data_IF_764099389862
#
_entry.id   IF_764099389862
#
_cell.length_a   1.000
_cell.length_b   1.000
_cell.length_c   1.000
_cell.angle_alpha   90.00
_cell.angle_beta   90.00
_cell.angle_gamma   90.00
#
_symmetry.space_group_name_H-M   'P 1'
#
loop_
_entity.id
_entity.type
_entity.pdbx_description
1 polymer ?
#
# COMPACT_ATOMS: atom_id res chain seq x y z
N UNK A 1 -1.00 1.90 -12.44
CA UNK A 1 0.22 2.45 -12.23
C UNK A 1 1.68 1.11 -11.83
N UNK A 2 2.07 1.64 -13.26
CA UNK A 2 3.65 0.66 -13.31
C UNK A 2 4.86 0.93 -12.43
N UNK A 3 5.67 -0.18 -11.77
CA UNK A 3 6.40 0.23 -11.06
C UNK A 3 7.26 1.78 -10.34
N UNK A 4 6.43 2.09 -9.49
CA UNK A 4 6.18 3.16 -8.66
C UNK A 4 6.62 3.04 -7.63
N UNK A 5 7.82 3.38 -6.52
CA UNK A 5 7.80 3.02 -5.23
C UNK A 5 7.09 3.90 -4.77
N UNK A 6 6.85 3.63 -2.94
CA UNK A 6 5.86 4.06 -2.58
C UNK A 6 6.20 5.45 -2.17
N UNK A 7 7.48 5.79 -1.98
CA UNK A 7 8.25 6.92 -1.61
C UNK A 7 8.02 8.18 -2.68
N UNK A 8 7.54 7.60 -4.03
CA UNK A 8 7.51 8.53 -5.01
C UNK A 8 6.05 8.66 -5.29
N UNK A 9 5.18 7.87 -4.97
CA UNK A 9 4.08 7.82 -5.19
C UNK A 9 3.39 8.81 -3.72
N UNK A 10 4.00 8.88 -2.16
CA UNK A 10 3.50 9.97 -1.90
C UNK A 10 4.08 11.47 -2.14
N UNK A 11 5.57 11.89 -2.43
CA UNK A 11 5.51 12.56 -3.32
C UNK A 11 4.96 13.38 -4.21
N UNK A 12 4.46 12.33 -5.08
CA UNK A 12 3.98 13.04 -6.65
C UNK A 12 2.13 13.39 -5.80
N UNK A 13 1.49 12.61 -4.54
CA UNK A 13 0.19 13.04 -4.57
C UNK A 13 0.66 13.92 -3.59
N UNK A 14 1.39 14.69 -2.55
CA UNK A 14 1.68 15.80 -2.28
C UNK A 14 2.00 17.11 -3.08
N UNK A 15 2.73 17.05 -3.81
CA UNK A 15 3.04 17.90 -4.56
C UNK A 15 1.11 18.60 -5.66
N UNK A 16 0.66 16.98 -5.95
CA UNK A 16 -0.43 17.67 -6.53
C UNK A 16 -1.77 17.96 -5.21
N UNK A 17 -1.39 17.70 -4.32
CA UNK A 17 -2.25 18.64 -2.69
C UNK A 17 -1.73 19.98 -2.31
N UNK A 18 -0.26 20.26 -2.62
CA UNK A 18 0.25 21.46 -2.56
C UNK A 18 0.20 22.67 -3.56
N UNK A 19 -0.23 21.85 -4.87
CA UNK A 19 -0.28 22.68 -6.47
C UNK A 19 1.25 23.05 -6.44
N UNK A 20 2.25 22.24 -5.92
CA UNK A 20 3.07 22.40 -6.82
C UNK A 20 3.72 21.78 -8.88
N UNK A 21 4.47 22.57 -9.43
CA UNK A 21 4.76 22.78 -10.86
C UNK A 21 4.72 21.17 -11.17
N UNK A 22 5.02 20.51 -12.33
CA UNK A 22 5.17 19.57 -12.74
C UNK A 22 6.12 19.41 -13.32
N UNK A 23 7.48 20.52 -13.32
CA UNK A 23 8.94 20.40 -13.36
C UNK A 23 9.32 20.59 -12.18
N UNK A 24 9.07 20.90 -11.05
CA UNK A 24 9.90 20.67 -9.67
C UNK A 24 9.23 18.87 -8.93
N UNK A 25 8.13 18.93 -9.41
CA UNK A 25 8.30 17.68 -8.73
C UNK A 25 8.86 16.19 -9.37
N UNK A 26 9.10 16.54 -11.09
CA UNK A 26 9.84 15.52 -11.73
C UNK A 26 11.29 15.89 -10.99
N UNK A 27 11.43 16.95 -10.87
CA UNK A 27 13.30 17.37 -10.33
C UNK A 27 13.55 16.56 -9.22
N UNK A 28 12.05 16.50 -8.14
CA UNK A 28 12.14 15.80 -6.38
C UNK A 28 11.89 14.40 -6.67
N UNK A 29 11.25 13.81 -7.93
CA UNK A 29 11.28 12.39 -8.35
C UNK A 29 12.28 11.92 -8.53
N UNK A 30 13.18 12.30 -9.76
CA UNK A 30 15.04 12.14 -9.90
C UNK A 30 15.47 11.98 -9.04
N UNK A 31 15.54 13.10 -8.23
CA UNK A 31 16.13 12.51 -6.88
C UNK A 31 15.87 11.79 -6.23
N UNK A 32 14.67 10.54 -5.92
CA UNK A 32 14.37 9.82 -5.48
C UNK A 32 15.12 8.41 -6.02
N UNK A 33 15.47 7.40 -5.87
CA UNK A 33 16.04 5.80 -6.01
C UNK A 33 16.43 6.14 -7.51
N UNK A 34 17.15 6.68 -8.31
CA UNK A 34 18.20 6.90 -9.48
C UNK A 34 16.67 6.79 -10.63
N UNK A 35 15.41 7.62 -10.07
CA UNK A 35 14.67 7.49 -11.46
C UNK A 35 14.93 8.90 -12.61
N UNK A 36 16.31 9.25 -12.45
CA UNK A 36 16.86 10.28 -13.58
C UNK A 36 16.37 10.05 -15.24
N UNK A 37 15.81 8.56 -15.06
CA UNK A 37 15.42 8.70 -17.12
C UNK A 37 13.47 9.17 -16.58
N UNK A 38 13.16 9.93 -15.66
CA UNK A 38 11.66 10.13 -15.68
C UNK A 38 11.96 11.68 -16.62
N UNK A 39 10.66 11.54 -17.94
CA UNK A 39 10.30 13.03 -17.99
C UNK A 39 9.38 13.51 -17.94
N UNK A 40 9.48 14.75 -17.83
CA UNK A 40 8.15 15.58 -17.70
C UNK A 40 6.88 15.30 -18.05
N UNK A 41 6.59 15.01 -19.04
CA UNK A 41 5.48 14.34 -19.69
C UNK A 41 5.31 13.17 -19.16
N UNK A 42 5.70 12.65 -18.36
CA UNK A 42 5.71 11.15 -17.81
C UNK A 42 4.81 11.53 -16.26
N UNK A 43 6.07 12.66 -15.81
CA UNK A 43 5.43 12.99 -14.92
C UNK A 43 3.85 14.01 -14.77
N UNK A 44 3.38 14.70 -15.99
CA UNK A 44 2.25 15.05 -16.16
C UNK A 44 1.07 14.49 -16.49
N UNK A 45 1.49 13.11 -17.19
CA UNK A 45 0.42 11.98 -17.14
C UNK A 45 0.10 10.99 -15.65
N UNK A 46 1.13 11.21 -14.86
CA UNK A 46 0.63 11.00 -13.04
C UNK A 46 -0.10 11.73 -12.68
N UNK A 47 0.27 12.94 -12.51
CA UNK A 47 -0.34 14.17 -12.33
C UNK A 47 -2.17 14.12 -12.37
N UNK A 48 -2.54 13.80 -14.05
CA UNK A 48 -3.84 13.57 -14.24
C UNK A 48 -4.40 12.27 -13.91
N UNK A 49 -3.37 11.10 -13.27
CA UNK A 49 -4.06 10.42 -12.80
C UNK A 49 -3.94 10.30 -11.12
N UNK A 50 -3.27 11.10 -10.60
CA UNK A 50 -3.99 11.53 -9.63
C UNK A 50 -4.76 12.28 -9.08
N UNK A 51 -5.31 12.99 -9.96
CA UNK A 51 -6.46 14.27 -10.03
C UNK A 51 -7.93 13.25 -10.14
N UNK A 52 -7.56 12.57 -10.79
CA UNK A 52 -8.34 11.98 -11.46
C UNK A 52 -9.26 10.41 -10.80
N UNK A 53 -7.59 9.67 -10.01
CA UNK A 53 -7.80 8.79 -8.55
C UNK A 53 -7.86 9.25 -7.52
N UNK A 54 -9.20 9.46 -6.73
CA UNK A 54 -9.40 10.35 -5.15
C UNK A 54 -8.23 9.93 -4.65
N UNK A 55 -8.13 11.31 -3.89
CA UNK A 55 -6.57 11.62 -2.84
C UNK A 55 -6.68 10.96 -2.16
N UNK A 56 -8.09 9.95 -1.51
CA UNK A 56 -8.22 9.55 -0.22
C UNK A 56 -6.80 8.33 0.15
N UNK A 57 -6.28 8.73 1.20
CA UNK A 57 -5.36 8.36 1.95
C UNK A 57 -5.81 7.08 2.51
N UNK A 58 -6.74 6.93 2.26
CA UNK A 58 -7.03 5.07 2.54
C UNK A 58 -6.11 4.14 1.41
N UNK A 59 -5.76 3.73 2.74
CA UNK A 59 -5.07 2.25 2.06
C UNK A 59 -5.97 1.46 2.11
N UNK A 60 -6.05 1.35 0.51
CA UNK A 60 -7.38 0.19 0.34
C UNK A 60 -6.86 -0.75 0.77
N UNK A 61 -8.08 -1.62 1.99
CA UNK A 61 -7.19 -2.63 2.47
C UNK A 61 -6.56 -3.84 1.33
N UNK A 62 -5.45 -4.20 1.77
CA UNK A 62 -4.48 -5.24 0.63
C UNK A 62 -5.59 -6.30 0.85
N UNK A 63 -6.12 -6.91 -0.23
CA UNK A 63 -6.78 -8.19 -0.90
C UNK A 63 -5.68 -9.21 -0.07
N UNK A 64 -6.15 -9.17 1.63
CA UNK A 64 -5.60 -10.21 2.18
C UNK A 64 -6.51 -11.47 1.76
N UNK A 65 -5.92 -12.54 1.78
CA UNK A 65 -6.71 -13.71 1.75
C UNK A 65 -7.60 -13.74 3.05
N UNK A 66 -8.69 -14.24 2.55
CA UNK A 66 -9.62 -14.51 3.67
C UNK A 66 -9.23 -14.90 4.61
N UNK A 67 -9.95 -15.36 5.88
CA UNK A 67 -8.83 -15.82 6.72
C UNK A 67 -9.49 -16.97 6.68
N UNK A 68 -8.64 -18.17 7.11
CA UNK A 68 -9.45 -19.55 6.82
C UNK A 68 -9.23 -20.27 8.29
N UNK A 69 -10.23 -19.76 8.58
CA UNK A 69 -10.10 -20.50 9.91
C UNK A 69 -11.47 -20.00 10.52
N UNK A 70 -11.94 -21.35 11.55
CA UNK A 70 -13.26 -20.83 12.03
C UNK A 70 -13.03 -20.32 13.33
N UNK A 71 -12.77 -19.04 13.90
CA UNK A 71 -12.78 -18.23 15.20
C UNK A 71 -13.32 -18.76 16.45
N UNK A 72 -14.70 -19.76 16.16
CA UNK A 72 -15.78 -19.86 16.95
C UNK A 72 -15.24 -21.05 17.77
N UNK A 73 -14.03 -22.21 16.92
CA UNK A 73 -14.02 -23.04 17.16
C UNK A 73 -12.51 -22.81 17.33
N UNK A 74 -11.90 -22.01 17.65
CA UNK A 74 -10.21 -21.89 17.92
C UNK A 74 -10.66 -20.94 19.46
N UNK A 75 -11.79 -20.25 19.77
CA UNK A 75 -11.98 -19.72 20.90
C UNK A 75 -12.45 -20.90 21.53
N UNK A 76 -13.93 -21.95 21.37
CA UNK A 76 -14.16 -22.77 22.08
C UNK A 76 -12.93 -23.56 22.67
N UNK A 77 -11.52 -24.03 21.89
CA UNK A 77 -11.15 -25.09 22.23
C UNK A 77 -9.95 -24.33 22.99
N UNK A 78 -9.89 -23.21 23.22
CA UNK A 78 -8.97 -22.86 23.86
C UNK A 78 -9.69 -22.11 25.41
N UNK A 79 -11.08 -21.79 25.74
CA UNK A 79 -11.94 -21.80 26.86
C UNK A 79 -11.85 -23.44 27.74
N UNK A 80 -11.97 -24.20 26.57
CA UNK A 80 -11.78 -25.81 26.80
C UNK A 80 -10.69 -25.76 27.95
N UNK A 81 -9.71 -25.97 27.39
CA UNK A 81 -8.60 -26.14 27.18
C UNK A 81 -7.51 -24.84 27.18
N UNK A 82 -6.95 -23.76 28.26
CA UNK A 82 -6.15 -22.82 27.95
C UNK A 82 -4.65 -23.63 27.85
N UNK A 83 -4.28 -24.37 28.09
CA UNK A 83 -3.07 -24.86 28.31
C UNK A 83 -2.66 -25.59 26.48
N UNK A 84 -3.90 -25.87 25.59
CA UNK A 84 -3.85 -26.01 23.97
C UNK A 84 -3.05 -25.83 23.48
N UNK A 85 -1.65 -26.06 22.48
CA UNK A 85 -0.55 -24.84 22.31
C UNK A 85 -1.31 -24.82 20.90
N UNK A 86 -0.64 -24.35 20.02
CA UNK A 86 -0.83 -23.74 18.79
C UNK A 86 -0.90 -24.88 17.80
N UNK A 87 0.31 -25.97 17.80
CA UNK A 87 0.56 -26.35 16.73
C UNK A 87 -0.76 -27.80 17.29
N UNK A 88 -1.38 -28.10 18.03
CA UNK A 88 -2.63 -28.72 18.52
C UNK A 88 -4.16 -28.32 17.64
N UNK A 89 -3.74 -26.62 17.95
CA UNK A 89 -4.52 -25.56 17.18
C UNK A 89 -5.07 -25.79 16.05
N UNK A 90 -3.74 -26.50 15.16
CA UNK A 90 -3.73 -25.97 13.45
C UNK A 90 -3.91 -27.57 13.05
N UNK A 91 -3.63 -28.49 14.07
CA UNK A 91 -4.09 -29.81 13.35
C UNK A 91 -3.10 -30.85 13.32
N UNK A 92 -1.67 -30.06 13.92
CA UNK A 92 -0.19 -30.29 13.27
C UNK A 92 0.21 -31.41 14.69
N UNK A 93 -0.37 -32.58 14.48
CA UNK A 93 0.37 -33.76 15.87
C UNK A 93 0.68 -35.00 14.57
#
# INVERSE_FOLDING_TARGET
MGNMSRKMRNNLRLSVKFGLKTFETTRKIRTIEWYDKISEQTTQKWFESVKQEDLTLEIKPRNCKPVSGNSDVLKQNIERNPTTGIRKLAGKE
#
